data_IF_993310611964
#
_entry.id   IF_993310611964
#
_cell.length_a   1.000
_cell.length_b   1.000
_cell.length_c   1.000
_cell.angle_alpha   90.00
_cell.angle_beta   90.00
_cell.angle_gamma   90.00
#
_symmetry.space_group_name_H-M   'P 1'
#
loop_
_entity.id
_entity.type
_entity.pdbx_description
1 polymer ?
#
# COMPACT_ATOMS: atom_id res chain seq x y z
N UNK A 1 17.62 -6.45 -26.42
CA UNK A 1 17.58 -6.95 -24.45
C UNK A 1 16.04 -7.61 -24.31
N UNK A 2 16.16 -8.74 -24.49
CA UNK A 2 14.75 -9.17 -24.02
C UNK A 2 14.33 -8.93 -22.18
N UNK A 3 13.36 -7.99 -22.60
CA UNK A 3 13.25 -7.08 -21.07
C UNK A 3 12.00 -7.50 -20.44
N UNK A 4 11.33 -8.53 -21.00
CA UNK A 4 10.24 -10.01 -20.35
C UNK A 4 11.55 -10.64 -19.12
N UNK A 5 12.38 -11.69 -20.30
CA UNK A 5 13.54 -12.18 -19.47
C UNK A 5 14.55 -11.69 -18.48
N UNK A 6 14.35 -10.57 -18.67
CA UNK A 6 15.51 -10.02 -17.42
C UNK A 6 14.48 -9.34 -16.51
N UNK A 7 13.15 -9.26 -16.18
CA UNK A 7 12.36 -8.64 -15.16
C UNK A 7 11.85 -10.18 -14.63
N UNK A 8 11.65 -11.22 -15.65
CA UNK A 8 11.43 -12.85 -14.42
C UNK A 8 12.42 -13.01 -13.69
N UNK A 9 13.82 -12.73 -14.33
CA UNK A 9 15.60 -13.22 -13.74
C UNK A 9 15.52 -12.12 -12.46
N UNK A 10 15.39 -10.93 -12.81
CA UNK A 10 15.26 -10.16 -11.78
C UNK A 10 14.68 -10.06 -10.32
N UNK A 11 13.20 -11.00 -10.79
CA UNK A 11 11.71 -10.89 -9.89
C UNK A 11 12.21 -12.10 -9.04
N UNK A 12 12.54 -13.77 -9.49
CA UNK A 12 13.21 -14.80 -8.90
C UNK A 12 14.19 -14.50 -8.17
N UNK A 13 15.15 -13.74 -8.42
CA UNK A 13 16.22 -13.12 -7.70
C UNK A 13 15.89 -12.44 -6.41
N UNK A 14 14.91 -11.21 -6.49
CA UNK A 14 14.42 -10.75 -5.50
C UNK A 14 13.50 -11.82 -4.10
N UNK A 15 12.74 -12.10 -5.07
CA UNK A 15 11.72 -12.83 -4.32
C UNK A 15 12.68 -14.33 -2.75
N UNK A 16 13.60 -14.04 -3.43
CA UNK A 16 14.82 -15.64 -2.68
C UNK A 16 15.21 -14.64 -1.40
N UNK A 17 15.14 -12.95 -1.36
CA UNK A 17 15.57 -12.65 -0.29
C UNK A 17 14.69 -11.91 0.50
N UNK A 18 14.88 -12.50 1.54
CA UNK A 18 13.91 -11.75 2.87
C UNK A 18 14.49 -10.10 2.66
N UNK A 19 12.83 -9.66 2.69
CA UNK A 19 12.74 -8.01 3.51
C UNK A 19 11.37 -7.82 3.43
N UNK A 20 11.31 -8.38 5.16
CA UNK A 20 10.50 -8.11 6.03
C UNK A 20 10.16 -6.25 6.48
N UNK A 21 9.11 -5.80 6.07
CA UNK A 21 9.20 -4.15 6.63
C UNK A 21 10.10 -4.04 7.94
N UNK A 22 11.10 -3.18 7.86
CA UNK A 22 11.99 -2.86 8.47
C UNK A 22 13.32 -3.76 8.72
N UNK A 23 13.09 -4.69 7.58
CA UNK A 23 14.58 -5.83 7.34
C UNK A 23 14.99 -5.73 6.17
N UNK A 24 14.68 -4.58 5.16
CA UNK A 24 14.95 -4.49 3.50
C UNK A 24 16.28 -4.64 3.37
N UNK A 25 16.71 -3.99 4.18
CA UNK A 25 18.44 -4.08 3.86
C UNK A 25 18.97 -4.83 2.74
N UNK A 26 18.76 -6.02 2.61
CA UNK A 26 19.56 -7.39 1.51
C UNK A 26 18.99 -7.19 0.41
N UNK A 27 17.44 -6.43 0.36
CA UNK A 27 16.78 -6.38 -1.26
C UNK A 27 16.93 -4.98 -1.48
N UNK A 28 17.28 -3.80 -0.99
CA UNK A 28 17.68 -2.90 -1.36
C UNK A 28 18.98 -2.65 -2.07
N UNK A 29 20.30 -3.45 -1.15
CA UNK A 29 21.45 -3.71 -1.77
C UNK A 29 21.59 -4.31 -2.96
N UNK A 30 20.43 -5.56 -3.25
CA UNK A 30 20.60 -6.69 -4.71
C UNK A 30 20.15 -5.34 -5.35
N UNK A 31 19.40 -4.24 -5.51
CA UNK A 31 18.21 -3.97 -6.17
C UNK A 31 19.39 -2.71 -6.84
N UNK A 32 20.04 -1.66 -5.57
CA UNK A 32 21.01 -1.24 -6.10
C UNK A 32 22.56 -1.28 -6.56
N UNK A 33 22.66 -2.69 -6.74
CA UNK A 33 23.68 -3.22 -7.17
C UNK A 33 23.34 -3.79 -8.60
N UNK A 34 22.16 -3.97 -8.66
CA UNK A 34 21.56 -3.89 -10.12
C UNK A 34 21.37 -2.56 -10.62
N UNK A 35 21.33 -1.92 -10.54
CA UNK A 35 21.02 -0.73 -10.81
C UNK A 35 22.56 -0.04 -11.01
N UNK A 36 23.50 0.20 -10.33
CA UNK A 36 24.35 0.73 -10.40
C UNK A 36 25.38 -0.22 -11.55
N UNK A 37 25.54 -1.67 -11.84
CA UNK A 37 26.24 -2.53 -12.93
C UNK A 37 25.61 -2.19 -13.79
N UNK A 38 24.46 -1.51 -14.06
CA UNK A 38 23.57 -0.54 -15.79
C UNK A 38 24.54 0.88 -15.75
N UNK A 39 25.42 1.09 -14.82
CA UNK A 39 25.96 2.38 -15.06
C UNK A 39 25.25 3.62 -14.39
N UNK A 40 24.12 3.15 -13.63
CA UNK A 40 23.30 4.27 -13.30
C UNK A 40 23.55 4.98 -11.71
N UNK A 41 23.04 5.60 -11.54
CA UNK A 41 23.71 6.46 -9.87
C UNK A 41 22.30 6.25 -9.54
N UNK A 42 22.72 5.46 -8.31
CA UNK A 42 21.59 5.34 -6.97
C UNK A 42 21.67 6.38 -5.77
N UNK A 43 20.77 6.72 -5.49
CA UNK A 43 20.69 7.04 -4.22
C UNK A 43 20.35 6.40 -2.89
N UNK A 44 20.42 6.38 -1.59
CA UNK A 44 20.14 5.74 -1.10
C UNK A 44 19.64 6.83 0.51
N UNK A 45 18.17 6.86 0.31
CA UNK A 45 17.94 7.62 2.13
C UNK A 45 17.37 6.64 2.59
N UNK A 46 17.59 5.44 3.88
CA UNK A 46 17.66 4.48 4.57
C UNK A 46 17.36 3.45 3.97
N UNK A 47 16.48 2.80 3.53
CA UNK A 47 16.68 1.65 2.47
C UNK A 47 15.38 1.98 1.47
N UNK A 48 15.24 3.05 1.41
CA UNK A 48 14.84 3.31 -0.24
C UNK A 48 15.66 3.64 -1.12
N UNK A 49 15.50 3.67 -2.34
CA UNK A 49 16.34 3.64 -3.72
C UNK A 49 15.70 4.31 -4.56
N UNK A 50 16.70 5.63 -5.05
CA UNK A 50 16.16 6.50 -5.79
C UNK A 50 16.56 6.82 -6.55
N UNK A 51 16.54 6.85 -8.32
CA UNK A 51 17.08 6.93 -9.02
C UNK A 51 17.06 8.09 -10.17
N UNK A 52 17.14 8.83 -10.55
CA UNK A 52 17.03 10.18 -10.92
C UNK A 52 17.23 9.87 -12.62
N UNK A 53 16.48 10.42 -13.47
CA UNK A 53 16.80 10.39 -14.74
C UNK A 53 17.89 11.10 -15.48
N UNK A 54 19.39 10.34 -15.78
CA UNK A 54 20.66 11.05 -16.42
C UNK A 54 20.41 12.15 -16.90
N UNK A 55 19.02 12.17 -18.21
CA UNK A 55 19.14 13.23 -19.49
C UNK A 55 17.69 14.19 -18.53
N UNK A 56 17.31 13.83 -17.76
CA UNK A 56 16.18 14.86 -17.22
C UNK A 56 16.26 16.74 -17.72
N UNK A 57 15.41 17.04 -18.26
CA UNK A 57 15.32 18.60 -18.90
C UNK A 57 14.52 19.09 -18.39
N UNK A 58 14.81 20.43 -17.73
CA UNK A 58 14.16 21.13 -16.69
C UNK A 58 12.60 22.18 -17.22
N UNK A 59 12.64 21.35 -18.45
CA UNK A 59 11.46 22.40 -18.98
C UNK A 59 10.10 21.53 -18.60
N UNK A 60 10.76 19.83 -18.46
CA UNK A 60 9.73 18.71 -18.65
C UNK A 60 9.26 18.55 -17.23
N UNK A 61 8.13 18.07 -16.76
CA UNK A 61 7.49 17.48 -15.29
C UNK A 61 8.15 16.30 -15.54
N UNK A 62 8.26 15.96 -14.08
CA UNK A 62 8.49 14.25 -13.87
C UNK A 62 7.42 13.43 -13.23
N UNK A 63 7.86 12.20 -13.88
CA UNK A 63 6.98 11.52 -13.16
C UNK A 63 7.88 10.45 -12.22
N UNK A 64 7.31 10.23 -11.40
CA UNK A 64 7.94 9.70 -10.18
C UNK A 64 7.26 7.87 -10.62
N UNK A 65 8.11 6.33 -10.37
CA UNK A 65 7.77 5.74 -10.55
C UNK A 65 7.65 4.90 -9.48
N UNK A 66 6.96 4.61 -8.38
CA UNK A 66 6.81 3.82 -7.01
C UNK A 66 6.47 2.93 -6.95
N UNK A 67 7.31 1.76 -6.34
CA UNK A 67 7.01 0.81 -5.51
C UNK A 67 7.12 0.27 -4.26
N UNK A 68 7.26 -0.65 -3.19
CA UNK A 68 7.69 -1.23 -2.11
C UNK A 68 8.10 -2.48 -2.34
N UNK A 69 9.47 -2.30 -1.31
CA UNK A 69 10.30 -3.44 -1.72
C UNK A 69 10.37 -4.32 -0.57
N UNK A 70 9.69 -3.67 0.73
CA UNK A 70 8.87 -4.43 1.88
C UNK A 70 8.34 -5.46 1.27
N UNK A 71 8.02 -6.55 2.80
CA UNK A 71 6.84 -8.00 2.58
C UNK A 71 6.03 -7.98 4.39
N UNK A 72 5.07 -8.56 3.94
CA UNK A 72 4.43 -8.71 5.50
C UNK A 72 5.66 -10.07 5.77
N UNK A 73 5.40 -10.24 7.21
CA UNK A 73 6.34 -11.46 7.58
C UNK A 73 5.30 -12.93 6.71
N UNK A 74 5.81 -13.94 6.42
CA UNK A 74 5.17 -15.09 5.98
C UNK A 74 4.39 -15.57 6.94
N UNK A 75 3.08 -15.51 6.48
CA UNK A 75 2.10 -17.17 6.71
C UNK A 75 2.44 -18.59 7.31
N UNK A 76 2.16 -18.97 8.52
CA UNK A 76 3.11 -20.28 9.14
C UNK A 76 2.06 -21.41 7.96
N UNK A 77 0.94 -20.98 7.11
CA UNK A 77 0.22 -21.83 5.73
C UNK A 77 0.95 -22.26 4.87
N UNK A 78 2.12 -21.51 4.72
CA UNK A 78 2.97 -21.71 3.43
C UNK A 78 3.72 -22.98 3.28
N UNK A 79 3.29 -23.90 2.35
CA UNK A 79 3.28 -25.04 1.71
C UNK A 79 4.51 -25.34 1.61
N UNK A 80 5.61 -23.98 1.11
CA UNK A 80 7.25 -24.11 0.65
C UNK A 80 7.46 -23.16 1.52
N UNK A 81 8.87 -23.04 1.47
CA UNK A 81 9.76 -21.89 1.66
C UNK A 81 9.24 -20.57 1.11
N UNK A 82 8.89 -19.74 1.30
CA UNK A 82 8.65 -18.68 0.87
C UNK A 82 9.61 -17.83 0.23
N UNK A 83 11.20 -18.02 0.72
CA UNK A 83 12.28 -17.79 0.27
C UNK A 83 12.84 -18.75 -0.51
N UNK A 84 12.42 -19.92 -0.73
CA UNK A 84 12.91 -20.90 -2.17
C UNK A 84 11.48 -21.42 -2.16
N UNK A 85 11.12 -20.78 -3.20
CA UNK A 85 9.85 -21.27 -3.67
C UNK A 85 10.03 -22.13 -5.00
N UNK A 86 9.43 -23.13 -5.39
CA UNK A 86 9.32 -24.06 -6.53
C UNK A 86 9.75 -23.04 -7.52
N UNK A 87 10.41 -23.42 -8.40
CA UNK A 87 10.18 -23.11 -10.02
C UNK A 87 9.29 -23.65 -10.94
N UNK A 88 8.41 -22.73 -11.53
CA UNK A 88 6.95 -23.06 -12.44
C UNK A 88 7.40 -22.59 -13.80
N UNK A 89 6.79 -23.12 -14.67
CA UNK A 89 7.19 -22.31 -16.04
C UNK A 89 6.49 -21.06 -16.15
N UNK A 90 4.84 -20.86 -15.78
CA UNK A 90 4.10 -20.03 -16.07
C UNK A 90 4.04 -18.62 -14.91
N UNK A 91 4.68 -19.06 -13.50
CA UNK A 91 4.22 -18.29 -12.71
C UNK A 91 5.82 -17.85 -11.64
N UNK A 92 5.88 -17.13 -11.26
CA UNK A 92 6.68 -17.28 -10.45
C UNK A 92 6.65 -17.28 -8.92
N UNK A 93 6.43 -18.05 -8.08
CA UNK A 93 6.52 -18.00 -6.58
C UNK A 93 7.32 -17.42 -5.49
N UNK A 94 6.71 -16.96 -4.37
CA UNK A 94 7.53 -16.35 -3.44
C UNK A 94 6.57 -15.03 -2.39
N UNK A 95 7.23 -14.62 -1.43
CA UNK A 95 6.02 -13.74 -1.06
C UNK A 95 6.96 -12.84 -1.21
N UNK A 96 5.93 -11.74 -1.54
CA UNK A 96 6.30 -10.40 -2.15
C UNK A 96 6.55 -10.35 -3.98
N UNK A 97 5.95 -11.71 -4.31
CA UNK A 97 6.21 -11.98 -5.81
C UNK A 97 4.78 -10.92 -6.12
N UNK A 98 3.65 -10.92 -5.44
CA UNK A 98 2.65 -10.12 -6.36
C UNK A 98 2.54 -8.92 -5.38
N UNK A 99 2.71 -8.54 -4.33
CA UNK A 99 3.01 -7.69 -3.52
C UNK A 99 3.97 -7.22 -2.96
N UNK A 100 5.02 -6.08 -3.39
CA UNK A 100 4.74 -6.00 -4.91
C UNK A 100 5.95 -5.72 -5.40
N UNK A 101 6.77 -6.98 -5.78
CA UNK A 101 7.57 -7.34 -6.03
C UNK A 101 7.66 -7.32 -8.03
N UNK A 102 6.42 -7.56 -7.95
CA UNK A 102 5.61 -7.62 -10.03
C UNK A 102 5.87 -6.17 -10.20
N UNK A 103 4.76 -5.03 -9.17
CA UNK A 103 5.51 -3.73 -9.59
C UNK A 103 6.64 -3.35 -9.20
N UNK A 104 7.37 -3.54 -8.77
CA UNK A 104 8.98 -2.88 -8.48
C UNK A 104 9.66 -3.67 -9.63
N UNK A 105 9.34 -4.86 -9.75
CA UNK A 105 10.18 -5.35 -11.37
C UNK A 105 9.71 -4.63 -12.83
N UNK A 106 8.78 -4.13 -13.04
CA UNK A 106 7.68 -3.52 -13.77
C UNK A 106 7.95 -2.26 -14.56
N UNK A 107 7.83 -1.74 -12.87
CA UNK A 107 8.72 -0.21 -12.80
C UNK A 107 10.23 0.36 -13.24
N UNK A 108 10.74 -0.93 -12.61
CA UNK A 108 12.17 -0.71 -12.70
C UNK A 108 12.89 -0.78 -14.16
N UNK A 109 11.99 -2.09 -14.89
CA UNK A 109 12.48 -2.06 -15.92
C UNK A 109 11.71 -1.45 -17.34
N UNK A 110 10.39 -0.80 -17.19
CA UNK A 110 10.32 0.42 -18.02
C UNK A 110 10.90 1.36 -17.54
N UNK A 111 11.60 1.87 -16.43
CA UNK A 111 12.30 2.92 -16.20
C UNK A 111 13.91 2.74 -17.09
N UNK A 112 14.25 1.51 -17.11
CA UNK A 112 15.52 1.06 -17.67
C UNK A 112 15.18 1.18 -19.54
N UNK A 113 13.93 0.21 -19.92
CA UNK A 113 14.05 0.79 -20.92
C UNK A 113 13.63 2.23 -21.68
N UNK A 114 13.24 2.77 -21.00
CA UNK A 114 13.48 4.80 -21.45
C UNK A 114 14.70 5.10 -21.45
N UNK A 115 15.85 4.83 -20.54
CA UNK A 115 17.03 5.35 -20.24
C UNK A 115 17.88 4.82 -20.97
N UNK A 116 17.74 3.42 -21.64
CA UNK A 116 18.59 2.51 -22.27
C UNK A 116 18.70 3.02 -23.33
N UNK A 117 17.27 2.69 -24.19
CA UNK A 117 16.83 2.77 -25.51
C UNK A 117 16.73 4.03 -25.90
N UNK A 118 17.22 5.03 -24.98
CA UNK A 118 16.92 6.79 -25.44
C UNK A 118 15.48 7.00 -26.02
N UNK A 119 14.35 6.44 -25.89
CA UNK A 119 12.93 6.17 -26.72
C UNK A 119 12.53 7.55 -26.11
N UNK A 120 11.31 8.21 -27.11
CA UNK A 120 10.83 9.78 -26.80
C UNK A 120 9.90 9.63 -25.61
N UNK A 121 10.20 10.51 -24.39
CA UNK A 121 9.27 10.69 -23.75
C UNK A 121 8.86 12.36 -23.06
N UNK A 122 8.11 12.53 -23.14
CA UNK A 122 7.65 14.21 -22.91
C UNK A 122 7.51 14.49 -21.23
N UNK A 123 8.61 13.45 -20.50
CA UNK A 123 8.30 13.51 -18.85
C UNK A 123 10.10 12.76 -18.80
N UNK A 124 10.14 13.70 -17.63
CA UNK A 124 11.51 13.37 -17.33
C UNK A 124 11.20 11.88 -15.87
N UNK A 125 11.95 11.27 -15.37
CA UNK A 125 11.43 9.74 -14.93
C UNK A 125 12.29 9.69 -13.74
N UNK A 126 11.61 9.71 -12.20
CA UNK A 126 12.40 9.47 -11.44
C UNK A 126 11.76 7.85 -10.64
N UNK A 127 12.73 6.66 -10.61
CA UNK A 127 12.11 5.67 -10.02
C UNK A 127 12.70 5.97 -8.55
N UNK A 128 11.34 5.29 -7.33
CA UNK A 128 11.50 5.60 -6.28
C UNK A 128 11.49 4.55 -6.10
N UNK A 129 12.27 3.25 -4.93
CA UNK A 129 11.61 1.88 -4.62
C UNK A 129 11.64 2.23 -3.06
N UNK A 130 10.59 1.97 -2.32
CA UNK A 130 9.99 2.46 -0.63
C UNK A 130 10.43 1.05 -0.43
N UNK A 131 10.68 1.50 1.54
CA UNK A 131 10.79 0.66 2.36
C UNK A 131 9.45 0.87 3.35
N UNK A 132 9.23 0.01 3.94
CA UNK A 132 7.99 0.28 5.49
C UNK A 132 6.72 0.47 5.15
N UNK A 133 6.50 0.03 3.81
CA UNK A 133 5.07 0.26 2.89
C UNK A 133 4.08 -0.36 4.04
N UNK A 134 4.06 -1.84 4.28
CA UNK A 134 3.02 -2.22 4.51
C UNK A 134 2.75 -2.15 6.52
N UNK A 135 3.99 -1.47 6.85
CA UNK A 135 3.75 -1.25 8.24
C UNK A 135 3.91 0.29 8.39
N UNK A 136 3.33 1.30 7.56
CA UNK A 136 3.21 2.59 7.46
C UNK A 136 4.15 3.14 7.77
N UNK A 137 5.67 2.96 7.71
CA UNK A 137 6.53 3.05 8.33
C UNK A 137 7.27 4.62 8.36
N UNK A 138 7.73 5.15 9.26
CA UNK A 138 7.90 6.90 9.01
C UNK A 138 9.48 6.66 7.76
N UNK A 139 10.07 5.73 7.75
CA UNK A 139 11.17 5.52 6.99
C UNK A 139 10.89 5.21 5.52
N UNK A 140 10.01 5.00 4.80
CA UNK A 140 9.55 5.02 3.79
C UNK A 140 9.26 6.12 2.63
N UNK A 141 8.31 5.86 2.01
CA UNK A 141 8.22 7.68 1.17
C UNK A 141 7.66 9.04 2.05
N UNK A 142 7.74 8.38 3.59
CA UNK A 142 7.44 10.08 4.44
C UNK A 142 8.69 10.31 4.34
N UNK A 143 9.50 9.83 4.47
CA UNK A 143 11.24 9.98 3.98
C UNK A 143 11.81 10.87 3.34
N UNK A 144 10.93 9.85 1.88
CA UNK A 144 11.71 10.23 1.16
C UNK A 144 10.61 11.88 0.34
N UNK A 145 9.40 11.87 0.29
CA UNK A 145 8.97 13.01 0.55
C UNK A 145 9.02 14.38 1.70
N UNK A 146 9.53 13.73 2.52
CA UNK A 146 10.12 14.94 3.61
C UNK A 146 11.30 15.46 3.12
N UNK A 147 12.32 14.74 3.04
CA UNK A 147 13.50 15.42 2.22
C UNK A 147 13.55 15.99 0.65
N UNK A 148 12.78 15.74 -0.55
CA UNK A 148 12.78 15.81 -1.31
C UNK A 148 11.04 16.28 -1.95
N UNK A 149 10.53 17.44 -1.36
CA UNK A 149 9.25 17.68 -1.11
C UNK A 149 8.82 18.08 -3.12
N UNK A 150 10.01 18.04 -3.84
CA UNK A 150 10.00 18.86 -5.38
C UNK A 150 10.13 17.20 -6.38
N UNK A 151 10.40 16.10 -5.76
CA UNK A 151 11.00 15.20 -6.21
C UNK A 151 9.94 14.58 -7.25
N UNK A 152 8.56 14.86 -7.61
CA UNK A 152 7.89 14.58 -9.04
C UNK A 152 6.73 15.89 -9.16
N UNK A 153 6.57 15.47 -10.25
CA UNK A 153 5.25 16.83 -10.50
C UNK A 153 3.28 15.76 -10.52
N UNK A 154 4.08 14.51 -11.19
CA UNK A 154 2.89 12.96 -11.06
C UNK A 154 3.90 12.00 -10.52
N UNK A 155 2.86 10.74 -10.44
CA UNK A 155 3.50 9.85 -9.86
C UNK A 155 2.16 8.32 -10.25
N UNK A 156 3.02 7.45 -10.54
CA UNK A 156 2.64 5.94 -10.45
C UNK A 156 2.91 5.29 -9.44
N UNK A 157 2.22 4.98 -8.72
CA UNK A 157 1.98 4.04 -7.61
C UNK A 157 2.10 2.41 -7.75
N UNK A 158 3.14 1.11 -7.70
CA UNK A 158 2.95 0.35 -8.38
C UNK A 158 2.26 -0.87 -7.15
N UNK A 159 1.11 -1.43 -7.20
CA UNK A 159 0.62 -2.08 -6.58
C UNK A 159 -0.06 -3.33 -7.34
N UNK A 160 -0.95 -4.40 -7.03
CA UNK A 160 -1.26 -5.48 -7.49
C UNK A 160 -2.76 -5.14 -7.97
N UNK A 161 -3.04 -4.68 -8.75
CA UNK A 161 -3.87 -4.21 -9.42
C UNK A 161 -4.91 -4.50 -10.42
N UNK A 162 -4.66 -5.96 -10.93
CA UNK A 162 -4.65 -6.95 -12.52
C UNK A 162 -4.71 -5.74 -13.51
N UNK A 163 -3.73 -4.53 -13.75
CA UNK A 163 -3.53 -3.70 -14.34
C UNK A 163 -4.53 -2.70 -15.15
N UNK A 164 -5.57 -2.57 -13.79
CA UNK A 164 -6.43 -1.81 -13.69
C UNK A 164 -5.98 0.03 -12.87
N UNK A 165 -6.24 0.90 -13.17
CA UNK A 165 -5.88 2.30 -13.07
C UNK A 165 -7.28 2.81 -11.56
N UNK A 166 -6.46 2.24 -10.59
CA UNK A 166 -7.08 3.19 -9.16
C UNK A 166 -6.81 4.74 -9.66
N UNK A 167 -8.07 5.43 -9.34
CA UNK A 167 -7.87 6.68 -9.71
C UNK A 167 -8.11 7.68 -8.14
N UNK A 168 -8.34 6.57 -6.70
CA UNK A 168 -8.61 6.87 -6.30
C UNK A 168 -8.58 5.71 -4.71
N UNK A 169 -8.50 5.69 -3.91
CA UNK A 169 -8.26 5.50 -2.62
C UNK A 169 -8.85 5.53 -1.28
N UNK A 170 -9.06 4.63 -0.83
CA UNK A 170 -9.64 4.85 0.67
C UNK A 170 -8.52 4.86 1.88
N UNK A 171 -8.38 5.76 2.53
CA UNK A 171 -7.74 5.81 3.96
C UNK A 171 -7.87 5.14 4.67
N UNK A 172 -7.59 4.70 6.14
CA UNK A 172 -6.97 3.60 6.84
C UNK A 172 -7.30 4.29 8.18
N UNK A 173 -7.85 4.06 9.06
CA UNK A 173 -7.72 4.22 10.71
C UNK A 173 -8.39 2.98 11.35
N UNK A 174 -7.12 2.79 12.09
CA UNK A 174 -7.47 0.90 13.10
C UNK A 174 -7.76 2.47 14.72
N UNK A 175 -8.42 1.80 15.04
CA UNK A 175 -8.79 2.62 16.58
C UNK A 175 -8.99 1.16 17.53
N UNK A 176 -8.07 1.11 18.80
CA UNK A 176 -7.82 0.45 19.79
C UNK A 176 -9.45 1.01 20.50
N UNK A 177 -10.48 0.60 21.20
CA UNK A 177 -11.03 0.32 21.88
C UNK A 177 -11.27 -0.24 22.89
N UNK A 178 -11.27 0.13 24.56
CA UNK A 178 -11.37 0.08 25.67
C UNK A 178 -12.66 0.54 26.55
N UNK A 179 -13.75 -0.67 26.72
CA UNK A 179 -14.89 -0.50 27.79
C UNK A 179 -14.64 -0.76 29.03
N UNK A 180 -14.54 0.34 29.82
CA UNK A 180 -14.47 -0.52 31.46
C UNK A 180 -15.10 -0.49 32.41
N UNK A 181 -15.05 -1.68 33.16
CA UNK A 181 -16.38 -1.65 33.73
C UNK A 181 -15.96 -1.57 35.29
N UNK A 182 -16.22 -3.04 36.57
CA UNK A 182 -16.09 -3.20 38.01
C UNK A 182 -16.08 -4.48 38.12
N UNK A 183 -14.63 -4.98 38.33
CA UNK A 183 -15.05 -6.20 38.78
C UNK A 183 -15.99 -6.67 39.69
N UNK A 184 -16.70 -7.99 39.68
CA UNK A 184 -17.30 -8.48 40.64
C UNK A 184 -18.00 -10.65 40.36
N UNK A 185 -18.27 -10.59 41.60
CA UNK A 185 -18.78 -11.67 41.72
C UNK A 185 -19.99 -12.46 40.38
N UNK A 186 -19.77 -12.92 39.51
CA UNK A 186 -20.80 -13.38 38.57
C UNK A 186 -22.31 -14.05 39.38
N UNK A 187 -22.01 -14.73 40.11
CA UNK A 187 -23.12 -14.85 41.04
C UNK A 187 -23.56 -13.92 41.65
N UNK A 188 -23.18 -12.73 42.02
CA UNK A 188 -24.00 -11.85 42.76
C UNK A 188 -24.32 -10.17 42.17
N UNK A 189 -25.02 -9.72 42.68
CA UNK A 189 -25.48 -8.51 41.73
C UNK A 189 -24.87 -7.14 42.39
N UNK A 190 -23.21 -7.65 41.75
CA UNK A 190 -22.32 -6.71 42.13
C UNK A 190 -21.17 -6.70 40.66
N UNK A 191 -20.77 -5.41 40.80
CA UNK A 191 -19.82 -5.23 39.77
C UNK A 191 -20.76 -4.11 38.25
N UNK A 192 -20.19 -4.51 37.46
CA UNK A 192 -20.16 -3.88 36.53
C UNK A 192 -19.36 -4.43 35.27
N UNK A 193 -20.40 -5.15 34.12
CA UNK A 193 -19.78 -5.79 33.14
C UNK A 193 -19.18 -5.32 31.91
N UNK A 194 -18.01 -4.78 31.73
CA UNK A 194 -17.38 -4.36 30.59
C UNK A 194 -17.55 -4.65 29.18
N UNK A 195 -18.18 -6.17 28.66
CA UNK A 195 -18.34 -6.65 27.63
C UNK A 195 -19.69 -6.22 27.55
N UNK A 196 -20.92 -6.12 27.93
CA UNK A 196 -22.17 -5.34 27.56
C UNK A 196 -21.87 -3.87 27.55
N UNK A 197 -20.73 -3.08 28.12
CA UNK A 197 -20.66 -2.00 27.34
C UNK A 197 -19.95 -1.71 25.95
N UNK A 198 -19.12 -2.64 26.05
CA UNK A 198 -18.63 -2.54 24.58
C UNK A 198 -19.51 -3.14 23.58
N UNK A 199 -20.57 -4.44 23.93
CA UNK A 199 -21.93 -4.48 23.23
C UNK A 199 -22.53 -3.69 22.66
N UNK A 200 -22.69 -2.75 23.63
CA UNK A 200 -23.54 -1.38 22.98
C UNK A 200 -23.15 -0.59 22.39
N UNK A 201 -21.47 -0.38 22.43
CA UNK A 201 -20.65 0.52 21.27
C UNK A 201 -20.60 -0.49 19.78
N UNK A 202 -20.16 -1.76 20.49
CA UNK A 202 -20.19 -2.09 18.66
C UNK A 202 -21.58 -2.26 18.19
N UNK A 203 -22.55 -2.28 18.64
CA UNK A 203 -23.94 -2.16 18.02
C UNK A 203 -24.57 -0.47 17.32
N UNK A 204 -23.97 0.28 17.94
CA UNK A 204 -23.73 1.43 17.64
C UNK A 204 -22.75 2.00 16.28
N UNK A 205 -21.67 1.00 16.58
CA UNK A 205 -20.80 1.13 15.47
C UNK A 205 -21.54 0.87 13.70
N UNK A 206 -21.94 -0.50 14.73
CA UNK A 206 -22.62 -1.11 13.15
C UNK A 206 -23.53 -0.35 12.39
N UNK A 207 -24.22 0.35 12.84
CA UNK A 207 -25.33 1.28 12.68
C UNK A 207 -25.03 2.88 12.29
N UNK A 208 -23.76 2.65 12.74
CA UNK A 208 -23.29 4.52 12.73
C UNK A 208 -23.19 4.42 11.34
N UNK A 209 -23.33 5.50 10.57
CA UNK A 209 -23.09 5.98 9.19
C UNK A 209 -22.82 7.64 8.92
N UNK A 210 -21.77 7.80 8.67
CA UNK A 210 -21.45 9.58 8.84
C UNK A 210 -22.42 9.89 7.72
N UNK A 211 -22.69 11.30 7.60
CA UNK A 211 -23.31 12.02 7.31
C UNK A 211 -23.37 12.64 5.61
N UNK A 212 -21.84 12.74 5.59
CA UNK A 212 -20.84 13.23 4.29
C UNK A 212 -20.82 11.92 3.44
N UNK A 213 -21.08 11.87 2.31
CA UNK A 213 -20.68 10.50 1.21
C UNK A 213 -19.85 11.15 0.36
N UNK A 214 -18.95 10.46 0.03
CA UNK A 214 -18.18 11.22 -1.23
C UNK A 214 -18.85 10.46 -2.71
N UNK A 215 -18.96 11.44 -3.62
CA UNK A 215 -19.32 10.91 -5.20
C UNK A 215 -18.38 9.59 -5.98
N UNK A 216 -17.13 9.71 -5.41
CA UNK A 216 -15.86 8.69 -5.56
C UNK A 216 -16.00 7.15 -5.30
N UNK A 217 -15.82 7.68 -3.41
CA UNK A 217 -15.72 6.60 -2.94
C UNK A 217 -17.00 6.19 -1.99
N UNK A 218 -18.28 6.74 -2.08
CA UNK A 218 -19.19 6.30 -1.42
C UNK A 218 -18.93 6.35 0.08
N UNK A 219 -19.47 5.78 0.85
CA UNK A 219 -19.72 6.08 2.58
C UNK A 219 -18.17 5.59 3.03
N UNK A 220 -18.07 6.11 4.32
CA UNK A 220 -17.13 5.61 5.05
C UNK A 220 -17.44 4.44 5.55
N UNK A 221 -16.29 3.01 5.54
CA UNK A 221 -16.90 1.77 6.33
C UNK A 221 -16.21 2.05 7.82
N UNK A 222 -16.98 1.16 8.38
CA UNK A 222 -16.70 0.54 9.94
C UNK A 222 -16.70 -0.65 10.02
N UNK A 223 -15.96 -1.55 10.86
CA UNK A 223 -15.82 -2.83 11.11
C UNK A 223 -15.43 -3.08 12.14
N UNK A 224 -16.04 -3.83 12.85
CA UNK A 224 -15.31 -4.09 14.53
C UNK A 224 -14.62 -5.84 14.07
N UNK A 225 -13.36 -5.78 14.23
CA UNK A 225 -12.41 -6.64 13.54
C UNK A 225 -12.17 -7.87 15.01
N UNK A 226 -11.68 -7.35 16.20
CA UNK A 226 -11.05 -7.80 16.95
C UNK A 226 -11.89 -7.65 18.28
N UNK A 227 -12.67 -8.72 19.04
CA UNK A 227 -13.07 -8.70 20.57
C UNK A 227 -12.34 -9.14 21.65
N UNK A 228 -11.90 -8.47 22.81
CA UNK A 228 -11.02 -9.68 23.63
C UNK A 228 -11.74 -9.11 24.89
N UNK A 229 -12.20 -9.78 25.97
CA UNK A 229 -12.69 -10.16 27.47
C UNK A 229 -12.75 -11.28 28.38
N UNK A 230 -12.54 -11.34 29.69
CA UNK A 230 -12.63 -12.18 30.65
C UNK A 230 -11.76 -13.18 30.42
N UNK A 231 -11.73 -14.00 31.50
CA UNK A 231 -10.32 -15.10 31.85
C UNK A 231 -10.88 -16.01 32.58
N UNK A 232 -11.99 -15.74 33.55
CA UNK A 232 -12.32 -16.41 34.33
C UNK A 232 -14.44 -16.20 34.25
N UNK A 233 -14.77 -17.72 34.37
CA UNK A 233 -16.38 -17.73 33.53
C UNK A 233 -17.08 -16.90 35.12
N UNK A 234 -16.49 -16.89 36.01
CA UNK A 234 -17.14 -16.66 37.39
C UNK A 234 -16.83 -15.03 38.04
N UNK A 235 -16.00 -14.45 37.65
CA UNK A 235 -15.83 -13.09 37.82
C UNK A 235 -16.19 -11.83 36.55
N UNK A 236 -17.11 -11.12 36.26
CA UNK A 236 -17.38 -10.47 35.73
C UNK A 236 -16.53 -9.73 35.44
N UNK A 237 -16.44 -9.04 34.18
CA UNK A 237 -15.05 -8.25 33.41
C UNK A 237 -15.17 -6.95 34.04
N UNK A 238 -13.70 -6.14 34.00
CA UNK A 238 -14.06 -4.67 34.19
C UNK A 238 -13.60 -4.32 32.93
N UNK A 239 -13.09 -4.77 32.46
CA UNK A 239 -12.36 -4.51 30.92
C UNK A 239 -12.77 -5.51 29.79
N UNK A 240 -13.27 -5.02 28.47
CA UNK A 240 -13.08 -5.50 27.14
C UNK A 240 -12.48 -4.47 26.04
N UNK A 241 -11.77 -5.31 25.65
CA UNK A 241 -11.05 -4.52 24.45
C UNK A 241 -11.31 -5.07 23.12
N UNK A 242 -11.60 -4.20 21.91
CA UNK A 242 -11.82 -4.09 20.56
C UNK A 242 -11.41 -3.51 19.66
N UNK A 243 -11.15 -3.65 18.61
CA UNK A 243 -10.31 -2.97 17.49
C UNK A 243 -11.44 -2.87 16.18
N UNK A 244 -11.71 -1.29 15.98
CA UNK A 244 -12.55 -0.77 14.89
C UNK A 244 -11.32 -0.68 13.49
N UNK A 245 -11.26 -1.54 12.17
CA UNK A 245 -11.09 -1.26 11.11
C UNK A 245 -12.17 0.08 10.47
N UNK A 246 -11.43 1.25 9.91
CA UNK A 246 -12.41 2.04 9.71
C UNK A 246 -11.76 2.49 7.55
N UNK A 247 -12.32 3.02 6.86
CA UNK A 247 -11.56 3.33 5.48
C UNK A 247 -12.48 4.60 5.26
N UNK A 248 -11.64 5.58 5.61
CA UNK A 248 -12.01 6.94 5.45
C UNK A 248 -12.68 6.71 3.58
N UNK A 249 -13.02 8.21 3.67
CA UNK A 249 -12.87 8.81 2.16
C UNK A 249 -12.89 10.62 2.31
N UNK A 250 -12.75 10.73 1.25
CA UNK A 250 -12.30 12.11 0.75
C UNK A 250 -13.16 13.38 1.85
N UNK A 251 -13.99 13.03 1.92
CA UNK A 251 -14.95 13.86 2.95
C UNK A 251 -14.59 13.68 4.61
N UNK A 252 -13.90 12.80 4.79
CA UNK A 252 -13.41 12.92 6.23
C UNK A 252 -11.77 12.80 6.73
N UNK A 253 -11.24 13.93 7.55
CA UNK A 253 -9.80 13.54 8.09
C UNK A 253 -10.10 12.41 9.27
N UNK A 254 -9.07 11.45 9.71
CA UNK A 254 -8.98 10.88 10.71
C UNK A 254 -9.13 11.38 11.73
N UNK A 255 -8.83 12.46 12.49
CA UNK A 255 -8.97 13.82 13.62
C UNK A 255 -10.80 13.60 13.38
N UNK A 256 -11.06 14.24 12.50
CA UNK A 256 -12.59 14.35 12.49
C UNK A 256 -13.74 12.88 12.68
N UNK A 257 -13.31 11.94 12.21
CA UNK A 257 -14.02 10.48 12.69
C UNK A 257 -13.94 10.36 13.77
N UNK A 258 -12.17 10.45 14.61
CA UNK A 258 -11.95 10.62 16.21
C UNK A 258 -12.84 11.04 16.76
N UNK A 259 -13.28 12.28 16.23
CA UNK A 259 -13.96 13.39 17.33
C UNK A 259 -15.17 12.62 17.02
N UNK A 260 -16.19 12.34 16.16
CA UNK A 260 -17.64 11.98 16.12
C UNK A 260 -17.23 10.52 16.68
N UNK A 261 -16.77 9.39 16.96
CA UNK A 261 -16.60 8.44 17.27
C UNK A 261 -16.60 8.89 19.11
N UNK A 262 -15.91 9.55 19.34
CA UNK A 262 -15.56 10.27 20.66
C UNK A 262 -16.79 10.81 21.52
N UNK A 263 -17.52 11.02 20.55
CA UNK A 263 -19.00 11.66 21.07
C UNK A 263 -20.23 10.48 21.16
N UNK A 264 -20.30 9.51 20.63
CA UNK A 264 -20.96 8.48 20.61
C UNK A 264 -20.55 7.31 21.61
N UNK A 265 -19.36 6.82 21.18
CA UNK A 265 -19.16 5.73 22.25
C UNK A 265 -18.89 6.41 23.73
N UNK A 266 -18.86 5.10 24.25
CA UNK A 266 -18.61 5.40 25.69
C UNK A 266 -17.00 4.84 26.04
N UNK A 267 -16.66 3.76 24.84
CA UNK A 267 -15.55 3.62 25.54
C UNK A 267 -13.85 4.31 25.25
N UNK A 268 -13.19 4.04 26.00
CA UNK A 268 -11.79 4.57 25.51
C UNK A 268 -11.34 4.19 24.41
N UNK A 269 -10.49 5.52 23.14
CA UNK A 269 -10.72 5.30 21.95
C UNK A 269 -9.33 5.98 21.99
N UNK A 270 -8.39 5.12 21.26
CA UNK A 270 -7.09 5.35 20.38
C UNK A 270 -6.46 4.82 19.20
N UNK A 271 -6.53 6.03 18.54
CA UNK A 271 -6.30 5.79 16.98
C UNK A 271 -4.80 5.20 17.21
N UNK A 272 -4.38 4.25 16.40
CA UNK A 272 -3.02 3.56 16.17
C UNK A 272 -2.33 4.83 15.23
N UNK A 273 -3.06 5.18 14.55
CA UNK A 273 -2.27 6.37 13.06
C UNK A 273 -3.54 7.30 12.85
N UNK A 274 -3.28 8.42 12.43
CA UNK A 274 -3.72 9.36 12.31
C UNK A 274 -4.15 10.43 10.60
N UNK A 275 -2.46 10.04 10.61
CA UNK A 275 -1.86 10.21 9.13
C UNK A 275 -2.66 9.90 7.65
N UNK A 276 -3.19 8.46 7.77
CA UNK A 276 -3.36 7.26 6.24
C UNK A 276 -4.39 7.89 5.97
N UNK A 277 -4.38 9.53 5.51
CA UNK A 277 -5.32 9.74 4.34
C UNK A 277 -6.27 8.73 3.13
N UNK A 278 -7.14 8.73 2.84
CA UNK A 278 -7.72 8.45 1.49
C UNK A 278 -6.78 9.51 0.38
N UNK A 279 -6.79 9.16 -1.03
CA UNK A 279 -6.26 9.77 -2.04
C UNK A 279 -6.81 9.59 -2.92
N UNK A 280 -6.91 10.40 -4.20
CA UNK A 280 -7.42 10.42 -5.22
C UNK A 280 -6.80 11.50 -6.20
N UNK A 281 -6.71 10.96 -7.34
CA UNK A 281 -6.57 12.05 -8.93
C UNK A 281 -7.49 13.19 -8.99
N UNK A 282 -6.91 14.17 -9.12
CA UNK A 282 -7.85 15.30 -9.90
C UNK A 282 -8.19 15.69 -10.46
N UNK A 283 -9.41 15.75 -11.29
CA UNK A 283 -9.80 15.83 -12.34
C UNK A 283 -9.22 16.68 -13.74
N UNK A 284 -8.52 16.20 -14.87
CA UNK A 284 -7.66 17.30 -15.71
C UNK A 284 -6.17 17.05 -15.50
N UNK A 285 -5.87 16.14 -14.31
CA UNK A 285 -4.47 15.54 -14.18
C UNK A 285 -3.67 14.95 -15.89
N UNK A 286 -2.78 14.82 -16.17
CA UNK A 286 -2.63 14.44 -17.31
C UNK A 286 -1.89 13.44 -17.14
N UNK A 287 -1.84 12.62 -16.08
CA UNK A 287 -2.09 11.43 -15.93
C UNK A 287 -2.62 10.36 -16.41
N UNK A 288 -3.78 11.17 -15.46
CA UNK A 288 -5.74 10.59 -15.81
C UNK A 288 -5.82 10.16 -17.58
N UNK A 289 -5.51 11.33 -18.16
CA UNK A 289 -5.13 11.54 -19.36
C UNK A 289 -4.42 10.44 -19.99
N UNK A 290 -3.29 10.16 -19.74
CA UNK A 290 -2.51 9.53 -20.55
C UNK A 290 -3.18 7.92 -19.98
N UNK A 291 -3.51 7.60 -19.03
CA UNK A 291 -4.36 6.05 -18.44
C UNK A 291 -5.34 6.11 -19.40
N UNK A 292 -6.35 6.96 -19.81
CA UNK A 292 -7.19 7.07 -20.53
C UNK A 292 -7.03 6.65 -21.96
N UNK A 293 -6.26 7.72 -22.65
CA UNK A 293 -5.41 7.21 -24.18
C UNK A 293 -4.75 5.74 -23.92
N UNK A 294 -4.29 5.52 -23.18
CA UNK A 294 -4.01 3.92 -23.11
C UNK A 294 -5.11 3.11 -23.25
N UNK A 295 -5.89 3.22 -22.90
CA UNK A 295 -7.33 2.06 -22.62
C UNK A 295 -7.59 1.55 -21.48
N UNK A 296 -6.75 1.94 -20.61
CA UNK A 296 -6.90 1.30 -19.46
C UNK A 296 -8.06 1.83 -18.19
N UNK A 297 -8.83 0.87 -18.02
CA UNK A 297 -10.05 0.66 -16.91
C UNK A 297 -9.47 1.21 -15.74
N UNK A 298 -9.93 2.05 -14.92
CA UNK A 298 -9.93 2.99 -14.17
C UNK A 298 -11.21 2.43 -12.77
N UNK A 299 -10.93 2.83 -11.61
CA UNK A 299 -11.82 1.87 -10.49
C UNK A 299 -11.03 2.68 -9.30
N UNK A 300 -11.71 2.38 -8.00
CA UNK A 300 -11.77 3.10 -6.51
C UNK A 300 -11.11 1.76 -5.91
N UNK A 301 -9.63 1.80 -5.37
CA UNK A 301 -9.25 0.72 -4.20
C UNK A 301 -10.00 1.00 -3.36
N UNK A 302 -10.09 -0.15 -2.26
CA UNK A 302 -10.34 -0.34 -0.78
C UNK A 302 -9.25 -0.56 0.30
N UNK A 303 -8.12 -0.31 -0.27
CA UNK A 303 -6.73 -0.42 0.11
C UNK A 303 -5.89 0.70 0.38
N UNK A 304 -5.04 0.95 0.73
CA UNK A 304 -4.28 1.81 0.98
C UNK A 304 -2.77 1.42 0.46
N UNK A 305 -1.89 2.75 -0.01
CA UNK A 305 -0.15 2.49 -0.33
C UNK A 305 0.10 3.48 -0.05
N UNK A 306 1.53 3.65 -0.82
CA UNK A 306 2.17 4.62 -0.56
C UNK A 306 1.80 5.67 -1.19
N UNK A 307 0.69 5.88 -1.89
CA UNK A 307 -0.08 6.97 -2.39
C UNK A 307 -0.70 7.84 -1.40
N UNK A 308 -1.10 7.64 -0.35
CA UNK A 308 -1.16 8.19 1.01
C UNK A 308 0.10 9.22 1.45
N UNK A 309 1.48 8.94 1.33
CA UNK A 309 2.12 9.33 1.64
C UNK A 309 3.14 11.06 0.60
N UNK A 310 2.49 10.51 -0.33
CA UNK A 310 3.21 11.42 -1.52
C UNK A 310 2.84 13.25 -1.35
N UNK A 311 1.88 13.80 -0.34
CA UNK A 311 1.52 14.80 -0.29
C UNK A 311 -0.07 15.30 -1.38
N UNK A 312 0.51 16.08 -2.08
CA UNK A 312 -0.15 17.27 -3.14
C UNK A 312 0.24 16.70 -4.55
N UNK A 313 1.00 15.31 -4.39
CA UNK A 313 1.56 14.98 -5.65
C UNK A 313 0.19 14.36 -6.92
N UNK A 314 -0.07 14.37 -7.84
CA UNK A 314 -1.24 13.75 -8.36
C UNK A 314 -0.87 12.09 -9.00
N UNK A 315 -1.71 11.24 -8.60
CA UNK A 315 -1.12 9.82 -8.90
C UNK A 315 -2.10 8.80 -9.12
N UNK A 316 -2.00 7.88 -9.69
CA UNK A 316 -2.70 6.45 -10.10
C UNK A 316 -2.27 5.17 -9.43
N UNK A 317 -2.87 4.56 -8.67
CA UNK A 317 -2.03 3.15 -8.79
C UNK A 317 -2.62 2.37 -9.55
N UNK A 318 -1.46 1.33 -10.03
CA UNK A 318 -1.86 0.44 -10.90
C UNK A 318 -0.75 -0.29 -10.96
N UNK A 319 -0.84 -1.55 -11.43
CA UNK A 319 0.37 -2.88 -11.45
C UNK A 319 0.33 -3.73 -11.87
N UNK A 320 0.87 -5.14 -11.90
CA UNK A 320 0.51 -6.38 -12.15
C UNK A 320 0.38 -7.18 -11.08
N UNK A 321 -0.43 -8.52 -10.96
CA UNK A 321 -0.50 -9.48 -10.28
C UNK A 321 -2.19 -8.62 -9.62
N UNK A 322 -2.78 -9.65 -8.79
CA UNK A 322 -4.22 -9.58 -8.03
C UNK A 322 -3.98 -9.38 -6.96
N UNK A 323 -4.75 -8.51 -6.38
CA UNK A 323 -5.30 -7.43 -4.64
C UNK A 323 -5.21 -8.84 -3.94
N UNK A 324 -6.29 -10.04 -4.59
CA UNK A 324 -6.53 -11.20 -3.91
C UNK A 324 -5.37 -11.94 -3.52
N UNK A 325 -4.27 -11.85 -4.16
CA UNK A 325 -3.27 -12.70 -3.77
C UNK A 325 -2.37 -12.55 -2.81
N UNK A 326 -2.39 -10.90 -2.15
CA UNK A 326 -1.72 -10.17 -1.30
C UNK A 326 -2.10 -10.93 0.25
N UNK A 327 -0.59 -11.10 0.76
CA UNK A 327 -0.35 -11.49 1.87
C UNK A 327 -1.03 -12.70 2.37
N UNK A 328 -1.46 -13.93 1.49
CA UNK A 328 -1.77 -15.08 1.34
C UNK A 328 -0.31 -16.03 1.77
N UNK A 329 -0.40 -17.54 2.33
CA UNK A 329 0.41 -18.29 1.75
C UNK A 329 0.47 -18.64 0.22
N UNK A 330 1.54 -18.99 -0.59
CA UNK A 330 1.94 -19.70 -1.45
C UNK A 330 1.40 -18.51 -2.84
N UNK A 331 2.12 -17.29 -2.29
CA UNK A 331 1.69 -15.80 -2.94
C UNK A 331 2.49 -16.26 -4.20
N UNK A 332 2.14 -15.92 -5.51
CA UNK A 332 2.42 -15.76 -6.77
C UNK A 332 1.94 -14.57 -7.78
N UNK A 333 3.10 -14.69 -9.05
CA UNK A 333 2.41 -13.88 -9.98
C UNK A 333 2.92 -14.62 -11.32
N UNK A 334 1.86 -14.58 -12.49
CA UNK A 334 2.08 -15.22 -13.68
C UNK A 334 2.74 -13.91 -14.60
N UNK A 335 4.23 -14.89 -15.14
CA UNK A 335 5.06 -13.98 -15.97
C UNK A 335 4.28 -13.26 -17.32
N UNK A 336 3.27 -13.96 -17.53
CA UNK A 336 2.39 -13.50 -18.30
C UNK A 336 1.94 -11.78 -17.83
N UNK A 337 1.38 -11.24 -16.45
CA UNK A 337 1.41 -10.60 -16.09
C UNK A 337 2.75 -9.39 -15.44
N UNK A 338 3.80 -10.45 -15.94
CA UNK A 338 4.92 -9.33 -15.63
C UNK A 338 4.59 -8.00 -16.78
N UNK A 339 5.48 -8.97 -18.26
CA UNK A 339 5.05 -8.41 -19.28
C UNK A 339 4.00 -7.82 -19.72
N UNK A 340 2.86 -7.94 -19.75
CA UNK A 340 1.35 -7.15 -19.53
C UNK A 340 1.73 -5.75 -18.65
N UNK A 341 2.16 -5.85 -17.34
CA UNK A 341 2.76 -4.66 -16.44
C UNK A 341 3.81 -3.92 -17.28
N UNK A 342 4.77 -4.42 -17.66
CA UNK A 342 5.93 -3.61 -18.89
C UNK A 342 5.21 -2.55 -19.23
N UNK A 343 4.11 -3.42 -20.31
CA UNK A 343 3.90 -2.80 -21.47
C UNK A 343 3.15 -1.58 -21.16
N UNK A 344 1.94 -2.07 -20.52
CA UNK A 344 1.04 -1.23 -19.56
C UNK A 344 2.19 0.45 -18.63
N UNK A 345 2.95 0.42 -18.52
CA UNK A 345 3.91 1.15 -17.46
C UNK A 345 4.36 2.07 -19.09
N UNK A 346 5.03 1.36 -20.06
CA UNK A 346 5.47 2.17 -21.14
C UNK A 346 4.55 2.81 -22.26
N UNK A 347 3.40 2.11 -21.84
CA UNK A 347 2.10 2.34 -22.57
C UNK A 347 1.60 3.81 -21.78
N UNK A 348 1.42 4.07 -20.56
CA UNK A 348 1.16 4.78 -19.66
C UNK A 348 2.30 6.01 -19.82
N UNK A 349 3.80 5.76 -19.93
CA UNK A 349 4.57 7.21 -20.17
C UNK A 349 4.77 7.67 -21.62
N UNK A 350 4.39 6.84 -22.41
CA UNK A 350 4.88 7.24 -23.96
C UNK A 350 3.29 8.42 -24.01
N UNK A 351 2.02 7.63 -23.77
CA UNK A 351 0.68 8.59 -23.76
C UNK A 351 1.08 10.11 -22.69
N UNK A 352 2.28 10.24 -21.67
CA UNK A 352 2.07 11.80 -21.38
C UNK A 352 2.33 12.53 -22.71
N UNK A 353 1.52 13.65 -22.93
CA UNK A 353 1.58 14.71 -23.81
C UNK A 353 2.35 15.89 -22.94
#
# INVERSE_FOLDING_TARGET
MNWTESAEAFLEKLVRIPGNSFEESARADFIQEYLEGRGLKVERLGENIIVRDPMADASRPTLMLNSHIDTVKPSESYTFNPYDPPVAEDRIYGLGSNDAGGSVTCLLHAFLHFIESGSRRNVNLTLVLSCEEERSGAGGMSLVCGTYPDIADMAVIGEPTSLQAAVAERGLLVVDATAHGVSGHAAREEGVNAIYKAMEDIAKIERMTLPKVSPTMGRVKMTVTQVEAGYVHNIVPDTCRFVIDIRPTDCYTNPQIMEMLSGELQSELKARNLTNRSSSTPDGCPLLDAVKRAGIPTFVSQTTSDWMRIGAIPAVKIGPGESSRSHKADEFILKEEISKGMETYISIIESLQ
#
